data_IF_995052256917
#
_entry.id   IF_995052256917
#
_cell.length_a   1.000
_cell.length_b   1.000
_cell.length_c   1.000
_cell.angle_alpha   90.00
_cell.angle_beta   90.00
_cell.angle_gamma   90.00
#
_symmetry.space_group_name_H-M   'P 1'
#
loop_
_entity.id
_entity.type
_entity.pdbx_description
1 polymer ?
2 non-polymer ?
3 non-polymer ?
4 water ?
#
# COMPACT_ATOMS: atom_id res chain seq x y z
N UNK A 3 16.48 26.01 -8.76
CA UNK A 3 17.60 25.04 -8.63
C UNK A 3 17.39 24.08 -7.44
N UNK A 4 18.21 23.04 -7.40
CA UNK A 4 18.24 22.13 -6.24
C UNK A 4 18.97 22.76 -5.09
N UNK A 5 18.62 22.39 -3.85
CA UNK A 5 19.31 23.00 -2.72
C UNK A 5 20.77 22.55 -2.61
N UNK A 6 21.60 23.39 -2.02
CA UNK A 6 23.02 23.11 -1.93
C UNK A 6 23.34 21.79 -1.24
N UNK A 7 22.65 21.52 -0.12
CA UNK A 7 22.95 20.34 0.69
C UNK A 7 22.63 19.03 -0.05
N UNK A 8 21.62 19.05 -0.91
CA UNK A 8 21.31 17.90 -1.74
C UNK A 8 22.38 17.70 -2.84
N UNK A 9 22.61 18.77 -3.60
CA UNK A 9 23.62 18.79 -4.65
C UNK A 9 24.98 18.32 -4.10
N UNK A 10 25.27 18.69 -2.85
CA UNK A 10 26.49 18.25 -2.18
C UNK A 10 26.71 16.73 -2.13
N UNK A 11 25.61 15.98 -1.98
CA UNK A 11 25.66 14.53 -1.78
C UNK A 11 25.18 13.71 -2.96
N UNK A 12 24.44 14.33 -3.88
CA UNK A 12 23.77 13.63 -4.96
C UNK A 12 23.88 14.43 -6.26
N UNK A 13 23.98 13.72 -7.38
CA UNK A 13 23.88 14.29 -8.71
C UNK A 13 22.51 13.94 -9.26
N UNK A 14 21.75 14.94 -9.65
CA UNK A 14 20.36 14.73 -10.08
C UNK A 14 20.29 14.39 -11.55
N UNK A 15 19.41 13.45 -11.88
CA UNK A 15 19.20 13.04 -13.27
C UNK A 15 17.71 13.18 -13.63
N UNK A 16 17.24 12.30 -14.51
CA UNK A 16 15.94 12.47 -15.17
C UNK A 16 14.73 12.23 -14.26
N UNK A 17 13.60 12.75 -14.71
CA UNK A 17 12.32 12.50 -14.07
C UNK A 17 11.90 11.08 -14.38
N UNK A 18 11.44 10.36 -13.37
CA UNK A 18 10.95 8.99 -13.51
C UNK A 18 9.42 8.95 -13.50
N UNK A 19 8.83 9.87 -12.73
CA UNK A 19 7.39 10.07 -12.66
C UNK A 19 7.13 11.46 -12.12
N UNK A 20 5.91 11.95 -12.26
CA UNK A 20 5.56 13.29 -11.76
C UNK A 20 4.07 13.35 -11.41
N UNK A 21 3.44 14.52 -11.57
CA UNK A 21 2.02 14.66 -11.30
C UNK A 21 1.68 15.56 -10.12
N UNK A 22 0.62 15.20 -9.40
CA UNK A 22 -0.02 16.09 -8.42
C UNK A 22 0.85 16.30 -7.19
N UNK A 23 1.21 17.56 -6.94
CA UNK A 23 1.97 18.01 -5.75
C UNK A 23 3.45 17.62 -5.69
N UNK A 24 3.90 16.75 -6.61
CA UNK A 24 5.28 16.31 -6.58
C UNK A 24 5.83 15.64 -7.81
N UNK A 25 7.03 15.11 -7.64
CA UNK A 25 7.82 14.56 -8.73
C UNK A 25 8.79 13.56 -8.12
N UNK A 26 9.13 12.51 -8.88
CA UNK A 26 10.20 11.60 -8.51
C UNK A 26 11.31 11.62 -9.56
N UNK A 27 12.53 11.90 -9.10
CA UNK A 27 13.74 11.97 -9.93
C UNK A 27 14.72 10.81 -9.67
N UNK A 28 15.40 10.38 -10.73
CA UNK A 28 16.59 9.53 -10.59
C UNK A 28 17.73 10.40 -10.13
N UNK A 29 18.53 9.89 -9.20
CA UNK A 29 19.73 10.58 -8.76
C UNK A 29 20.83 9.54 -8.49
N UNK A 30 22.06 10.02 -8.34
CA UNK A 30 23.19 9.17 -8.01
C UNK A 30 23.79 9.66 -6.72
N UNK A 31 24.00 8.75 -5.78
CA UNK A 31 24.67 9.11 -4.56
C UNK A 31 26.16 9.22 -4.85
N UNK A 32 26.76 10.36 -4.54
CA UNK A 32 28.15 10.59 -4.89
C UNK A 32 29.11 9.61 -4.20
N UNK A 33 28.89 9.38 -2.91
CA UNK A 33 29.76 8.50 -2.11
C UNK A 33 29.91 7.09 -2.71
N UNK A 34 28.80 6.54 -3.20
CA UNK A 34 28.77 5.16 -3.68
C UNK A 34 28.67 5.03 -5.19
N UNK A 35 28.34 6.13 -5.87
CA UNK A 35 28.01 6.13 -7.29
C UNK A 35 26.83 5.22 -7.65
N UNK A 36 25.90 5.04 -6.74
CA UNK A 36 24.75 4.18 -7.01
C UNK A 36 23.47 4.98 -7.16
N UNK A 37 22.51 4.38 -7.85
CA UNK A 37 21.24 5.04 -8.16
C UNK A 37 20.36 5.08 -6.95
N UNK A 38 19.74 6.22 -6.73
CA UNK A 38 18.66 6.38 -5.77
C UNK A 38 17.47 7.09 -6.44
N UNK A 39 16.32 7.08 -5.77
CA UNK A 39 15.15 7.83 -6.20
C UNK A 39 15.05 9.00 -5.23
N UNK A 40 14.68 10.17 -5.76
CA UNK A 40 14.40 11.34 -4.93
C UNK A 40 12.98 11.86 -5.18
N UNK A 41 12.17 11.80 -4.14
CA UNK A 41 10.80 12.29 -4.21
C UNK A 41 10.80 13.77 -3.82
N UNK A 42 10.26 14.60 -4.69
CA UNK A 42 10.15 16.02 -4.44
C UNK A 42 8.68 16.37 -4.13
N UNK A 43 8.43 16.92 -2.95
CA UNK A 43 7.09 17.35 -2.56
C UNK A 43 7.09 18.86 -2.29
N UNK A 44 6.27 19.58 -3.04
CA UNK A 44 6.10 21.04 -2.90
C UNK A 44 5.55 21.43 -1.55
N UNK A 45 6.05 22.54 -1.00
CA UNK A 45 5.41 23.18 0.16
C UNK A 45 4.27 24.10 -0.31
N UNK A 60 -1.61 15.53 7.75
CA UNK A 60 -0.26 15.07 8.06
C UNK A 60 0.71 15.87 7.19
N UNK A 61 1.80 16.35 7.79
CA UNK A 61 2.87 16.98 6.99
C UNK A 61 3.95 15.95 6.68
N UNK A 62 4.88 16.32 5.82
CA UNK A 62 5.90 15.41 5.38
C UNK A 62 6.78 14.97 6.56
N UNK A 63 7.11 15.92 7.42
CA UNK A 63 7.92 15.66 8.63
C UNK A 63 7.43 14.46 9.41
N UNK A 64 6.14 14.41 9.69
CA UNK A 64 5.59 13.30 10.47
C UNK A 64 5.47 12.01 9.63
N UNK A 65 5.16 12.13 8.34
CA UNK A 65 5.29 10.97 7.44
C UNK A 65 6.70 10.38 7.54
N UNK A 66 7.71 11.25 7.52
CA UNK A 66 9.11 10.79 7.65
C UNK A 66 9.30 10.04 8.98
N UNK A 67 8.83 10.64 10.08
CA UNK A 67 8.97 10.06 11.41
C UNK A 67 8.33 8.68 11.45
N UNK A 68 7.12 8.54 10.92
CA UNK A 68 6.47 7.21 10.87
C UNK A 68 7.35 6.18 10.12
N UNK A 69 7.82 6.55 8.95
CA UNK A 69 8.58 5.61 8.14
C UNK A 69 9.97 5.23 8.71
N UNK A 70 10.60 6.15 9.46
CA UNK A 70 11.90 5.84 10.09
C UNK A 70 11.75 4.79 11.19
N UNK A 71 10.56 4.68 11.76
CA UNK A 71 10.27 3.73 12.83
C UNK A 71 9.88 2.32 12.32
N UNK A 72 9.48 2.21 11.05
CA UNK A 72 8.99 0.94 10.52
C UNK A 72 10.13 0.17 9.89
N UNK A 73 10.05 -1.14 9.92
CA UNK A 73 11.09 -1.95 9.33
C UNK A 73 10.49 -3.23 8.79
N UNK A 74 10.11 -3.19 7.52
CA UNK A 74 9.56 -4.34 6.84
C UNK A 74 10.05 -4.29 5.41
N UNK A 75 10.34 -5.46 4.83
CA UNK A 75 10.91 -5.44 3.47
C UNK A 75 9.94 -4.97 2.37
N UNK A 76 8.65 -4.98 2.65
CA UNK A 76 7.63 -4.50 1.70
C UNK A 76 7.09 -3.08 2.00
N UNK A 77 7.85 -2.32 2.78
CA UNK A 77 7.55 -0.90 3.06
C UNK A 77 8.79 -0.06 2.80
N UNK A 78 8.65 1.04 2.05
CA UNK A 78 9.81 1.88 1.74
C UNK A 78 10.51 2.43 2.97
N UNK A 79 11.82 2.65 2.81
CA UNK A 79 12.66 3.19 3.84
C UNK A 79 13.19 4.54 3.38
N UNK A 80 13.45 5.43 4.32
CA UNK A 80 13.97 6.74 4.01
C UNK A 80 15.49 6.68 4.17
N UNK A 81 16.22 7.05 3.12
CA UNK A 81 17.68 7.14 3.19
C UNK A 81 18.15 8.51 3.63
N UNK A 82 17.44 9.54 3.17
CA UNK A 82 17.78 10.92 3.51
C UNK A 82 16.60 11.85 3.27
N UNK A 83 16.69 13.05 3.85
CA UNK A 83 15.62 14.01 3.81
C UNK A 83 16.18 15.42 3.81
N UNK A 84 15.70 16.28 2.92
CA UNK A 84 16.09 17.69 2.93
C UNK A 84 14.85 18.57 2.94
N UNK A 85 14.75 19.40 3.98
CA UNK A 85 13.66 20.37 4.19
C UNK A 85 14.10 21.76 3.73
N UNK A 86 13.81 22.08 2.47
CA UNK A 86 14.30 23.32 1.83
C UNK A 86 13.11 24.12 1.31
N UNK A 87 13.23 24.78 0.15
CA UNK A 87 12.07 25.46 -0.45
C UNK A 87 10.99 24.44 -0.74
N UNK A 88 11.42 23.25 -1.17
CA UNK A 88 10.58 22.08 -1.27
C UNK A 88 11.12 20.97 -0.37
N UNK A 89 10.35 19.90 -0.21
CA UNK A 89 10.81 18.72 0.52
C UNK A 89 11.42 17.73 -0.47
N UNK A 90 12.60 17.20 -0.14
CA UNK A 90 13.32 16.23 -0.97
C UNK A 90 13.55 15.02 -0.13
N UNK A 91 13.03 13.87 -0.56
CA UNK A 91 13.14 12.63 0.20
C UNK A 91 13.89 11.59 -0.64
N UNK A 92 15.01 11.10 -0.11
CA UNK A 92 15.83 10.12 -0.81
C UNK A 92 15.44 8.72 -0.36
N UNK A 93 15.16 7.81 -1.30
CA UNK A 93 14.98 6.38 -0.99
C UNK A 93 15.64 5.47 -2.02
N UNK A 94 15.66 4.17 -1.74
CA UNK A 94 16.24 3.21 -2.66
C UNK A 94 15.39 3.22 -3.92
N UNK A 95 16.01 3.11 -5.08
CA UNK A 95 15.31 3.12 -6.34
C UNK A 95 14.56 1.79 -6.57
N UNK A 96 13.27 1.87 -6.86
CA UNK A 96 12.48 0.70 -7.25
C UNK A 96 12.41 0.72 -8.77
N UNK A 97 13.25 -0.10 -9.39
CA UNK A 97 13.51 0.04 -10.81
C UNK A 97 12.30 -0.39 -11.64
N UNK A 98 11.39 -1.15 -11.04
CA UNK A 98 10.17 -1.56 -11.72
C UNK A 98 9.08 -0.51 -11.84
N UNK A 99 9.19 0.57 -11.07
CA UNK A 99 8.16 1.62 -11.09
C UNK A 99 6.87 1.24 -10.40
N UNK A 100 5.78 1.93 -10.77
CA UNK A 100 4.49 1.79 -10.12
C UNK A 100 3.68 0.59 -10.66
N UNK A 101 3.01 -0.14 -9.78
CA UNK A 101 2.08 -1.21 -10.21
C UNK A 101 1.01 -0.68 -11.19
N UNK A 102 0.62 0.58 -10.98
CA UNK A 102 -0.34 1.23 -11.86
C UNK A 102 -0.10 0.94 -13.35
N UNK A 103 1.15 1.10 -13.77
CA UNK A 103 1.52 0.92 -15.19
C UNK A 103 1.35 -0.52 -15.70
N UNK A 104 1.30 -1.47 -14.78
CA UNK A 104 1.05 -2.87 -15.14
C UNK A 104 -0.42 -3.23 -15.30
N UNK A 105 -1.32 -2.39 -14.81
CA UNK A 105 -2.76 -2.71 -14.84
C UNK A 105 -3.61 -1.72 -15.64
N UNK A 106 -2.98 -0.65 -16.11
CA UNK A 106 -3.67 0.37 -16.88
C UNK A 106 -3.99 -0.16 -18.29
N UNK A 107 -5.05 0.36 -18.88
CA UNK A 107 -5.44 -0.01 -20.25
C UNK A 107 -5.92 -1.44 -20.38
N UNK A 108 -6.65 -1.92 -19.38
CA UNK A 108 -7.20 -3.29 -19.38
C UNK A 108 -6.15 -4.40 -19.37
N UNK A 109 -4.88 -4.05 -19.18
CA UNK A 109 -3.84 -5.05 -19.04
C UNK A 109 -4.10 -5.81 -17.76
N UNK A 110 -3.84 -7.12 -17.79
CA UNK A 110 -3.81 -7.83 -16.53
C UNK A 110 -2.65 -8.80 -16.39
N UNK A 111 -2.37 -9.09 -15.12
CA UNK A 111 -1.27 -9.88 -14.70
C UNK A 111 -1.73 -11.32 -14.66
N UNK A 112 -0.80 -12.25 -14.80
CA UNK A 112 -1.11 -13.68 -14.59
C UNK A 112 -1.56 -13.86 -13.16
N UNK A 113 -2.46 -14.81 -12.92
CA UNK A 113 -2.95 -15.06 -11.56
C UNK A 113 -1.81 -15.30 -10.58
N UNK A 114 -0.83 -16.11 -10.98
CA UNK A 114 0.37 -16.37 -10.17
C UNK A 114 1.12 -15.08 -9.78
N UNK A 115 1.26 -14.15 -10.72
CA UNK A 115 1.89 -12.88 -10.43
C UNK A 115 1.05 -12.03 -9.44
N UNK A 116 -0.28 -12.00 -9.61
CA UNK A 116 -1.15 -11.31 -8.65
C UNK A 116 -0.96 -11.86 -7.24
N UNK A 117 -0.89 -13.18 -7.13
CA UNK A 117 -0.77 -13.79 -5.83
C UNK A 117 0.55 -13.36 -5.18
N UNK A 118 1.64 -13.40 -5.94
CA UNK A 118 2.93 -12.98 -5.40
C UNK A 118 2.87 -11.55 -4.88
N UNK A 119 2.34 -10.64 -5.71
CA UNK A 119 2.27 -9.25 -5.32
C UNK A 119 1.32 -9.07 -4.16
N UNK A 120 0.15 -9.73 -4.20
CA UNK A 120 -0.87 -9.51 -3.18
C UNK A 120 -0.43 -10.02 -1.82
N UNK A 121 0.26 -11.15 -1.80
CA UNK A 121 0.82 -11.70 -0.57
C UNK A 121 1.74 -10.67 0.08
N UNK A 122 2.57 -10.01 -0.72
CA UNK A 122 3.46 -9.00 -0.20
C UNK A 122 2.72 -7.79 0.35
N UNK A 123 1.68 -7.35 -0.36
CA UNK A 123 0.85 -6.26 0.11
C UNK A 123 0.20 -6.64 1.43
N UNK A 124 -0.30 -7.87 1.55
CA UNK A 124 -0.95 -8.28 2.80
C UNK A 124 0.04 -8.25 3.95
N UNK A 125 1.26 -8.72 3.70
CA UNK A 125 2.25 -8.79 4.78
C UNK A 125 2.59 -7.38 5.24
N UNK A 126 2.73 -6.47 4.28
CA UNK A 126 3.06 -5.08 4.56
C UNK A 126 1.96 -4.41 5.37
N UNK A 127 0.71 -4.58 4.95
CA UNK A 127 -0.41 -3.96 5.64
C UNK A 127 -0.67 -4.62 7.00
N UNK A 128 -0.57 -5.94 7.07
CA UNK A 128 -0.59 -6.61 8.38
C UNK A 128 0.45 -6.01 9.33
N UNK A 129 1.67 -5.77 8.83
CA UNK A 129 2.72 -5.18 9.65
C UNK A 129 2.34 -3.76 10.10
N UNK A 130 1.75 -2.96 9.21
CA UNK A 130 1.27 -1.63 9.58
C UNK A 130 0.27 -1.72 10.71
N UNK A 131 -0.74 -2.56 10.52
CA UNK A 131 -1.84 -2.63 11.50
C UNK A 131 -1.38 -3.14 12.88
N UNK A 132 -0.45 -4.11 12.92
CA UNK A 132 0.20 -4.51 14.19
C UNK A 132 0.94 -3.40 14.87
N UNK A 133 1.51 -2.50 14.09
CA UNK A 133 2.22 -1.35 14.63
C UNK A 133 1.37 -0.08 14.79
N UNK A 134 0.05 -0.19 14.74
CA UNK A 134 -0.83 0.96 15.02
C UNK A 134 -0.86 2.00 13.90
N UNK A 135 -0.62 1.60 12.65
CA UNK A 135 -0.63 2.51 11.53
C UNK A 135 -1.63 2.02 10.50
N UNK A 136 -2.44 2.95 10.01
CA UNK A 136 -3.36 2.72 8.90
C UNK A 136 -2.88 3.60 7.71
N UNK A 137 -2.83 3.02 6.52
CA UNK A 137 -2.26 3.72 5.36
C UNK A 137 -3.25 4.73 4.78
N UNK A 138 -4.45 4.24 4.50
CA UNK A 138 -5.59 5.02 4.00
C UNK A 138 -5.54 5.48 2.55
N UNK A 139 -4.49 5.18 1.81
CA UNK A 139 -4.46 5.54 0.38
C UNK A 139 -3.84 4.42 -0.43
N UNK A 140 -4.21 3.19 -0.12
CA UNK A 140 -3.68 2.07 -0.87
C UNK A 140 -4.33 2.04 -2.24
N UNK A 141 -3.49 2.12 -3.27
CA UNK A 141 -3.89 1.99 -4.66
C UNK A 141 -2.67 1.57 -5.53
N UNK A 142 -2.89 1.18 -6.79
CA UNK A 142 -1.75 0.70 -7.58
C UNK A 142 -0.65 1.73 -7.80
N UNK A 143 -1.00 3.01 -7.75
CA UNK A 143 0.00 4.07 -7.85
C UNK A 143 0.95 4.06 -6.68
N UNK A 144 0.48 3.55 -5.53
CA UNK A 144 1.31 3.55 -4.32
C UNK A 144 1.95 2.20 -4.00
N UNK A 145 1.98 1.31 -4.98
CA UNK A 145 2.73 0.07 -4.89
C UNK A 145 3.88 0.15 -5.91
N UNK A 146 5.11 0.01 -5.43
CA UNK A 146 6.29 0.07 -6.24
C UNK A 146 6.83 -1.34 -6.48
N UNK A 147 7.40 -1.57 -7.68
CA UNK A 147 8.02 -2.84 -8.04
C UNK A 147 9.55 -2.71 -8.05
N UNK A 148 10.23 -3.66 -7.43
CA UNK A 148 11.69 -3.57 -7.25
C UNK A 148 12.47 -3.78 -8.54
N UNK A 149 11.89 -4.43 -9.53
CA UNK A 149 12.55 -4.62 -10.82
C UNK A 149 11.55 -4.76 -11.96
N UNK A 150 12.05 -4.85 -13.19
CA UNK A 150 11.21 -4.93 -14.38
C UNK A 150 10.77 -6.36 -14.70
N UNK A 151 11.21 -7.35 -13.91
CA UNK A 151 10.76 -8.73 -14.10
C UNK A 151 9.37 -8.84 -13.51
N UNK A 152 8.59 -9.82 -13.96
CA UNK A 152 7.30 -10.08 -13.33
C UNK A 152 7.47 -10.50 -11.88
N UNK A 153 8.41 -11.42 -11.65
CA UNK A 153 8.66 -11.95 -10.32
C UNK A 153 9.58 -10.97 -9.62
N UNK A 154 9.01 -10.10 -8.80
CA UNK A 154 9.83 -9.15 -8.07
C UNK A 154 9.21 -8.79 -6.72
N UNK A 155 9.98 -8.06 -5.91
CA UNK A 155 9.51 -7.61 -4.63
C UNK A 155 8.75 -6.33 -4.86
N UNK A 156 7.76 -6.10 -4.01
CA UNK A 156 7.03 -4.85 -4.02
C UNK A 156 7.21 -4.10 -2.69
N UNK A 157 7.04 -2.79 -2.73
CA UNK A 157 6.98 -1.97 -1.53
C UNK A 157 5.84 -0.97 -1.67
N UNK A 158 5.22 -0.74 -0.53
CA UNK A 158 4.17 0.19 -0.40
C UNK A 158 4.80 1.53 -0.07
N UNK A 159 4.30 2.58 -0.70
CA UNK A 159 4.82 3.93 -0.49
C UNK A 159 3.69 4.94 -0.28
N UNK A 160 4.06 6.21 -0.12
CA UNK A 160 3.12 7.33 0.05
C UNK A 160 2.28 7.23 1.33
N UNK A 161 2.86 7.69 2.43
CA UNK A 161 2.19 7.64 3.70
C UNK A 161 1.61 9.02 4.07
N UNK A 162 1.36 9.85 3.07
CA UNK A 162 0.83 11.22 3.30
C UNK A 162 -0.55 11.25 3.96
N UNK A 163 -1.32 10.17 3.84
CA UNK A 163 -2.67 10.12 4.43
C UNK A 163 -2.71 9.20 5.62
N UNK A 164 -1.56 8.69 6.03
CA UNK A 164 -1.55 7.66 7.06
C UNK A 164 -1.95 8.27 8.41
N UNK A 165 -2.43 7.41 9.31
CA UNK A 165 -2.84 7.81 10.66
C UNK A 165 -2.30 6.84 11.69
N UNK A 166 -1.93 7.36 12.85
CA UNK A 166 -1.41 6.55 13.94
C UNK A 166 -2.59 6.22 14.86
N UNK A 167 -2.80 4.94 15.13
CA UNK A 167 -3.78 4.54 16.14
C UNK A 167 -3.18 4.71 17.53
N UNK A 168 -4.01 5.08 18.47
CA UNK A 168 -3.61 5.17 19.88
C UNK A 168 -4.83 5.33 20.76
N UNK A 169 -4.61 5.62 22.04
CA UNK A 169 -5.68 5.88 23.01
C UNK A 169 -6.58 6.97 22.48
N UNK A 170 -7.83 6.61 22.21
CA UNK A 170 -8.76 7.55 21.61
C UNK A 170 -9.41 8.48 22.65
N UNK A 171 -10.10 9.48 22.13
CA UNK A 171 -10.91 10.37 22.96
C UNK A 171 -12.00 9.54 23.61
N UNK A 172 -12.57 8.64 22.82
CA UNK A 172 -13.61 7.72 23.29
C UNK A 172 -13.16 6.94 24.52
N UNK A 173 -11.96 6.35 24.48
CA UNK A 173 -11.47 5.56 25.61
C UNK A 173 -11.37 6.39 26.88
N UNK A 174 -10.93 7.64 26.73
CA UNK A 174 -10.82 8.54 27.87
C UNK A 174 -12.20 8.93 28.39
N UNK A 175 -13.14 9.22 27.48
CA UNK A 175 -14.51 9.55 27.88
C UNK A 175 -15.14 8.42 28.71
N UNK A 176 -14.97 7.18 28.26
CA UNK A 176 -15.59 6.03 28.93
C UNK A 176 -15.00 5.68 30.30
N UNK A 177 -13.96 6.37 30.75
CA UNK A 177 -13.41 6.09 32.10
C UNK A 177 -14.17 6.80 33.19
N UNK A 178 -14.89 7.85 32.80
CA UNK A 178 -15.76 8.59 33.71
C UNK A 178 -17.20 8.12 33.67
N UNK A 179 -18.05 8.82 34.41
CA UNK A 179 -19.48 8.54 34.43
C UNK A 179 -20.09 9.46 33.37
N UNK A 180 -20.99 8.91 32.54
CA UNK A 180 -21.48 9.68 31.40
C UNK A 180 -22.70 10.54 31.71
N UNK A 181 -22.78 11.04 32.94
CA UNK A 181 -23.87 11.91 33.35
C UNK A 181 -24.19 13.01 32.31
N UNK A 182 -23.16 13.57 31.67
CA UNK A 182 -23.30 14.72 30.77
C UNK A 182 -22.97 14.38 29.32
N UNK A 183 -22.77 13.09 29.05
CA UNK A 183 -22.31 12.62 27.77
C UNK A 183 -23.45 12.36 26.77
N UNK A 184 -23.24 12.84 25.55
CA UNK A 184 -24.22 12.84 24.48
C UNK A 184 -24.42 11.42 23.98
N UNK A 185 -25.66 11.06 23.59
CA UNK A 185 -25.96 9.67 23.19
C UNK A 185 -25.16 9.16 22.00
N UNK A 186 -24.90 10.03 21.02
CA UNK A 186 -24.17 9.63 19.83
C UNK A 186 -22.73 9.15 20.12
N UNK A 187 -22.14 9.61 21.23
CA UNK A 187 -20.82 9.14 21.60
C UNK A 187 -20.93 7.67 22.09
N UNK A 188 -21.94 7.40 22.91
CA UNK A 188 -22.21 6.04 23.38
C UNK A 188 -22.54 5.11 22.22
N UNK A 189 -23.37 5.53 21.29
CA UNK A 189 -23.65 4.71 20.13
C UNK A 189 -22.39 4.44 19.28
N UNK A 190 -21.48 5.41 19.19
CA UNK A 190 -20.26 5.22 18.39
C UNK A 190 -19.36 4.12 18.99
N UNK A 191 -19.57 3.76 20.26
CA UNK A 191 -18.81 2.65 20.85
C UNK A 191 -19.01 1.33 20.06
N UNK A 192 -20.16 1.13 19.42
CA UNK A 192 -20.44 -0.13 18.73
C UNK A 192 -19.49 -0.36 17.56
N UNK A 193 -19.17 0.73 16.85
CA UNK A 193 -18.35 0.65 15.64
C UNK A 193 -16.90 1.16 15.76
N UNK A 194 -16.48 1.71 16.90
CA UNK A 194 -15.14 2.27 17.00
C UNK A 194 -14.06 1.20 16.88
N UNK A 195 -12.86 1.62 16.49
CA UNK A 195 -11.69 0.76 16.49
C UNK A 195 -11.55 -0.14 15.26
N UNK A 196 -12.34 0.13 14.23
CA UNK A 196 -12.29 -0.61 12.97
C UNK A 196 -11.83 0.27 11.79
N UNK A 197 -11.17 1.38 12.11
CA UNK A 197 -10.61 2.25 11.08
C UNK A 197 -9.68 1.52 10.08
N UNK A 198 -8.92 0.56 10.60
CA UNK A 198 -8.00 -0.23 9.78
C UNK A 198 -8.69 -1.01 8.64
N UNK A 199 -9.98 -1.34 8.80
CA UNK A 199 -10.69 -2.08 7.77
C UNK A 199 -10.78 -1.31 6.44
N UNK A 200 -10.59 0.01 6.45
CA UNK A 200 -10.57 0.76 5.17
C UNK A 200 -9.40 0.27 4.28
N UNK A 201 -8.28 -0.12 4.90
CA UNK A 201 -7.13 -0.65 4.16
C UNK A 201 -7.45 -2.00 3.53
N UNK A 202 -8.23 -2.81 4.23
CA UNK A 202 -8.64 -4.11 3.72
C UNK A 202 -9.57 -4.00 2.54
N UNK A 203 -10.46 -3.00 2.57
CA UNK A 203 -11.34 -2.74 1.42
C UNK A 203 -10.50 -2.36 0.20
N UNK A 204 -9.60 -1.41 0.37
CA UNK A 204 -8.71 -0.97 -0.73
C UNK A 204 -7.92 -2.13 -1.34
N UNK A 205 -7.35 -3.00 -0.49
CA UNK A 205 -6.65 -4.21 -0.93
C UNK A 205 -7.56 -5.02 -1.82
N UNK A 206 -8.80 -5.23 -1.38
CA UNK A 206 -9.82 -5.91 -2.18
C UNK A 206 -10.05 -5.32 -3.55
N UNK A 207 -10.10 -3.99 -3.62
CA UNK A 207 -10.23 -3.30 -4.90
C UNK A 207 -8.98 -3.49 -5.76
N UNK A 208 -7.81 -3.39 -5.15
CA UNK A 208 -6.56 -3.59 -5.87
C UNK A 208 -6.48 -5.03 -6.42
N UNK A 209 -6.85 -6.02 -5.60
CA UNK A 209 -6.78 -7.41 -6.03
C UNK A 209 -7.70 -7.65 -7.21
N UNK A 210 -8.90 -7.07 -7.16
CA UNK A 210 -9.91 -7.17 -8.21
C UNK A 210 -9.36 -6.60 -9.53
N UNK A 211 -8.71 -5.45 -9.44
CA UNK A 211 -8.12 -4.81 -10.62
C UNK A 211 -7.00 -5.67 -11.19
N UNK A 212 -6.17 -6.22 -10.31
CA UNK A 212 -5.03 -7.01 -10.76
C UNK A 212 -5.49 -8.28 -11.50
N UNK A 213 -6.45 -9.01 -10.92
CA UNK A 213 -6.98 -10.26 -11.47
C UNK A 213 -7.75 -10.12 -12.75
N UNK A 214 -8.42 -8.98 -12.91
CA UNK A 214 -9.45 -8.83 -13.92
C UNK A 214 -9.11 -7.80 -15.00
N UNK A 215 -8.16 -6.93 -14.69
CA UNK A 215 -7.81 -5.82 -15.56
C UNK A 215 -8.76 -4.64 -15.57
N UNK A 216 -9.83 -4.66 -14.77
CA UNK A 216 -10.81 -3.55 -14.75
C UNK A 216 -11.32 -3.27 -13.32
N UNK A 217 -11.81 -2.04 -13.07
CA UNK A 217 -12.24 -1.62 -11.73
C UNK A 217 -13.64 -2.12 -11.35
N UNK A 218 -13.82 -2.60 -10.11
CA UNK A 218 -15.11 -3.12 -9.65
C UNK A 218 -16.21 -2.06 -9.61
N UNK A 219 -15.85 -0.84 -9.22
CA UNK A 219 -16.80 0.27 -9.16
C UNK A 219 -16.28 1.39 -10.07
N UNK A 220 -17.10 1.80 -11.03
CA UNK A 220 -16.78 2.92 -11.92
C UNK A 220 -18.05 3.38 -12.59
N UNK A 221 -18.02 4.60 -13.15
CA UNK A 221 -19.20 5.18 -13.80
C UNK A 221 -19.30 4.81 -15.29
N UNK A 222 -18.52 3.82 -15.72
CA UNK A 222 -18.51 3.37 -17.12
C UNK A 222 -19.72 2.50 -17.46
N UNK A 223 -20.52 2.98 -18.41
CA UNK A 223 -21.71 2.26 -18.89
C UNK A 223 -22.60 1.74 -17.75
N UNK A 224 -23.02 2.66 -16.90
CA UNK A 224 -24.00 2.39 -15.86
C UNK A 224 -24.70 3.67 -15.45
N UNK A 225 -25.93 3.52 -14.97
CA UNK A 225 -26.70 4.60 -14.42
C UNK A 225 -26.65 4.60 -12.89
N UNK A 226 -26.01 3.62 -12.27
CA UNK A 226 -25.88 3.63 -10.81
C UNK A 226 -24.70 4.52 -10.45
N UNK A 227 -24.94 5.51 -9.60
CA UNK A 227 -23.86 6.38 -9.17
C UNK A 227 -22.71 5.56 -8.53
N UNK A 228 -21.49 6.06 -8.66
CA UNK A 228 -20.33 5.39 -8.05
C UNK A 228 -20.56 5.18 -6.55
N UNK A 229 -21.13 6.18 -5.90
CA UNK A 229 -21.43 6.10 -4.48
C UNK A 229 -22.36 4.97 -4.12
N UNK A 230 -23.44 4.80 -4.89
CA UNK A 230 -24.42 3.73 -4.63
C UNK A 230 -23.81 2.35 -4.90
N UNK A 231 -22.96 2.27 -5.93
CA UNK A 231 -22.26 1.02 -6.24
C UNK A 231 -21.46 0.59 -5.03
N UNK A 232 -20.74 1.52 -4.43
CA UNK A 232 -19.81 1.21 -3.36
C UNK A 232 -20.56 0.86 -2.06
N UNK A 233 -21.50 1.70 -1.66
CA UNK A 233 -22.22 1.46 -0.40
C UNK A 233 -23.13 0.24 -0.43
N UNK A 234 -23.56 -0.16 -1.62
CA UNK A 234 -24.32 -1.41 -1.73
C UNK A 234 -23.39 -2.63 -1.86
N UNK A 235 -22.13 -2.39 -2.23
CA UNK A 235 -21.18 -3.48 -2.43
C UNK A 235 -21.38 -4.23 -3.72
N UNK A 236 -22.14 -3.66 -4.64
CA UNK A 236 -22.43 -4.33 -5.89
C UNK A 236 -21.40 -3.98 -6.97
N UNK A 237 -20.31 -4.75 -6.98
CA UNK A 237 -19.26 -4.63 -7.99
C UNK A 237 -19.75 -5.11 -9.36
N UNK A 238 -19.17 -4.54 -10.40
CA UNK A 238 -19.43 -4.93 -11.76
C UNK A 238 -18.74 -6.26 -12.04
N UNK A 239 -19.52 -7.34 -12.09
CA UNK A 239 -18.99 -8.68 -12.41
C UNK A 239 -19.19 -9.04 -13.90
N UNK A 240 -18.10 -9.21 -14.64
CA UNK A 240 -18.16 -9.57 -16.07
C UNK A 240 -17.64 -11.00 -16.25
N UNK A 241 -18.58 -11.99 -16.34
CA UNK A 241 -18.19 -13.41 -16.31
C UNK A 241 -17.03 -13.83 -17.24
N UNK A 242 -17.00 -13.28 -18.46
CA UNK A 242 -16.03 -13.74 -19.46
C UNK A 242 -14.61 -13.32 -19.08
N UNK A 243 -14.47 -12.13 -18.52
CA UNK A 243 -13.18 -11.71 -18.00
C UNK A 243 -12.73 -12.64 -16.84
N UNK A 244 -13.66 -12.98 -15.94
CA UNK A 244 -13.33 -13.79 -14.75
C UNK A 244 -13.26 -15.33 -14.97
N UNK A 245 -13.74 -15.84 -16.11
CA UNK A 245 -13.76 -17.30 -16.35
C UNK A 245 -12.36 -17.93 -16.27
N UNK A 246 -11.35 -17.17 -16.69
CA UNK A 246 -9.95 -17.62 -16.65
C UNK A 246 -9.34 -17.55 -15.23
N UNK A 247 -9.92 -16.74 -14.37
CA UNK A 247 -9.45 -16.59 -12.98
C UNK A 247 -10.05 -17.69 -12.10
N UNK A 248 -9.27 -18.20 -11.16
CA UNK A 248 -9.77 -19.23 -10.25
C UNK A 248 -10.91 -18.73 -9.34
N UNK A 249 -11.67 -19.71 -8.84
CA UNK A 249 -12.75 -19.45 -7.88
C UNK A 249 -12.21 -19.05 -6.49
N UNK A 250 -11.04 -19.58 -6.11
CA UNK A 250 -10.42 -19.23 -4.84
C UNK A 250 -10.01 -17.74 -4.82
N UNK A 251 -9.42 -17.26 -5.92
CA UNK A 251 -9.03 -15.86 -6.06
C UNK A 251 -10.23 -14.95 -5.88
N UNK A 252 -11.33 -15.30 -6.57
CA UNK A 252 -12.52 -14.48 -6.51
C UNK A 252 -13.20 -14.55 -5.13
N UNK A 253 -13.15 -15.72 -4.50
CA UNK A 253 -13.69 -15.87 -3.15
C UNK A 253 -13.02 -14.88 -2.16
N UNK A 254 -11.72 -14.68 -2.31
CA UNK A 254 -10.98 -13.74 -1.45
C UNK A 254 -11.43 -12.32 -1.73
N UNK A 255 -11.50 -11.95 -3.02
CA UNK A 255 -12.02 -10.65 -3.40
C UNK A 255 -13.34 -10.40 -2.70
N UNK A 256 -14.23 -11.40 -2.70
CA UNK A 256 -15.57 -11.21 -2.14
C UNK A 256 -15.56 -11.00 -0.62
N UNK A 257 -14.59 -11.62 0.06
CA UNK A 257 -14.49 -11.47 1.50
C UNK A 257 -13.85 -10.14 1.92
N UNK A 258 -13.13 -9.50 0.99
CA UNK A 258 -12.54 -8.19 1.22
C UNK A 258 -13.50 -7.05 0.84
N UNK A 259 -14.37 -7.28 -0.13
CA UNK A 259 -15.32 -6.26 -0.54
C UNK A 259 -16.64 -6.41 0.22
N UNK A 260 -16.55 -6.71 1.50
CA UNK A 260 -17.71 -6.75 2.36
C UNK A 260 -17.99 -5.35 2.87
N UNK A 261 -19.25 -4.95 2.84
CA UNK A 261 -19.65 -3.59 3.17
C UNK A 261 -19.61 -3.34 4.68
N UNK A 262 -19.98 -4.31 5.51
CA UNK A 262 -19.88 -4.16 6.95
C UNK A 262 -18.41 -4.24 7.38
N UNK A 263 -17.83 -3.12 7.87
CA UNK A 263 -16.40 -3.13 8.24
C UNK A 263 -16.07 -4.15 9.31
N UNK A 264 -17.03 -4.51 10.17
CA UNK A 264 -16.79 -5.51 11.21
C UNK A 264 -16.80 -6.96 10.66
N UNK A 265 -17.56 -7.21 9.60
CA UNK A 265 -17.56 -8.53 8.95
C UNK A 265 -16.43 -8.69 7.89
N UNK A 266 -15.96 -7.58 7.34
CA UNK A 266 -14.83 -7.60 6.41
C UNK A 266 -13.61 -8.40 6.93
N UNK A 267 -12.99 -9.15 6.00
CA UNK A 267 -11.76 -9.84 6.25
C UNK A 267 -10.66 -8.88 6.68
N UNK A 268 -9.94 -9.28 7.72
CA UNK A 268 -8.75 -8.58 8.16
C UNK A 268 -7.60 -9.14 7.36
N UNK A 269 -6.41 -8.53 7.50
CA UNK A 269 -5.23 -9.03 6.79
C UNK A 269 -4.90 -10.46 7.20
N UNK A 270 -5.08 -10.77 8.49
CA UNK A 270 -4.86 -12.11 9.01
C UNK A 270 -5.79 -13.15 8.39
N UNK A 271 -7.08 -12.84 8.33
CA UNK A 271 -8.01 -13.77 7.68
C UNK A 271 -7.60 -14.00 6.21
N UNK A 272 -7.25 -12.92 5.53
CA UNK A 272 -6.81 -13.00 4.14
C UNK A 272 -5.55 -13.86 3.97
N UNK A 273 -4.57 -13.73 4.87
CA UNK A 273 -3.33 -14.51 4.78
C UNK A 273 -3.59 -16.01 5.04
N UNK A 274 -4.69 -16.33 5.71
CA UNK A 274 -5.07 -17.74 5.96
C UNK A 274 -6.08 -18.28 4.93
N UNK A 275 -6.52 -17.47 3.98
CA UNK A 275 -7.44 -17.93 2.94
C UNK A 275 -6.78 -18.97 2.02
N UNK A 276 -7.54 -20.00 1.59
CA UNK A 276 -6.93 -21.01 0.68
C UNK A 276 -6.14 -20.47 -0.53
N UNK A 277 -6.54 -19.34 -1.12
CA UNK A 277 -5.79 -18.80 -2.28
C UNK A 277 -4.32 -18.53 -1.95
N UNK A 278 -4.04 -18.17 -0.70
CA UNK A 278 -2.69 -17.79 -0.29
C UNK A 278 -1.88 -18.91 0.36
N UNK A 279 -2.48 -20.10 0.45
CA UNK A 279 -1.77 -21.30 0.91
C UNK A 279 -1.12 -21.94 -0.32
N UNK A 280 -0.03 -21.34 -0.79
CA UNK A 280 0.62 -21.69 -2.06
C UNK A 280 2.12 -21.67 -1.81
N UNK A 281 2.66 -22.84 -1.52
CA UNK A 281 4.06 -22.97 -1.12
C UNK A 281 5.05 -22.55 -2.23
N UNK A 282 4.66 -22.72 -3.49
CA UNK A 282 5.47 -22.25 -4.62
C UNK A 282 5.62 -20.74 -4.54
N UNK A 283 4.48 -20.05 -4.46
CA UNK A 283 4.47 -18.60 -4.32
C UNK A 283 5.37 -18.16 -3.15
N UNK A 284 5.18 -18.78 -1.98
CA UNK A 284 5.97 -18.43 -0.79
C UNK A 284 7.47 -18.61 -0.97
N UNK A 285 7.87 -19.72 -1.60
CA UNK A 285 9.27 -20.00 -1.90
C UNK A 285 9.85 -18.92 -2.82
N UNK A 286 9.11 -18.55 -3.86
CA UNK A 286 9.50 -17.47 -4.78
C UNK A 286 9.74 -16.15 -4.01
N UNK A 287 8.84 -15.84 -3.08
CA UNK A 287 8.99 -14.64 -2.28
C UNK A 287 10.27 -14.71 -1.45
N UNK A 288 10.42 -15.78 -0.69
CA UNK A 288 11.63 -15.96 0.13
C UNK A 288 12.93 -15.87 -0.72
N UNK A 289 12.91 -16.49 -1.90
CA UNK A 289 14.05 -16.44 -2.82
C UNK A 289 14.39 -15.01 -3.22
N UNK A 290 13.36 -14.23 -3.54
CA UNK A 290 13.56 -12.84 -3.92
C UNK A 290 14.10 -12.00 -2.76
N UNK A 291 13.70 -12.33 -1.54
CA UNK A 291 14.18 -11.63 -0.35
C UNK A 291 15.68 -11.83 -0.16
N UNK A 292 16.11 -13.08 -0.13
CA UNK A 292 17.51 -13.41 0.12
C UNK A 292 18.41 -12.86 -1.01
N UNK A 293 17.95 -13.00 -2.24
CA UNK A 293 18.62 -12.34 -3.38
C UNK A 293 18.80 -10.82 -3.15
N UNK A 294 17.77 -10.12 -2.69
CA UNK A 294 17.88 -8.68 -2.42
C UNK A 294 18.93 -8.34 -1.32
N UNK A 295 19.09 -9.21 -0.32
CA UNK A 295 19.82 -8.86 0.90
C UNK A 295 21.36 -9.06 0.89
N UNK A 296 22.10 -8.11 1.51
CA UNK A 296 23.61 -8.04 1.54
C UNK A 296 24.22 -8.06 2.95
N UNK A 297 24.29 -9.29 3.43
CA UNK A 297 24.46 -9.56 4.81
C UNK A 297 25.93 -9.56 5.18
N UNK A 298 26.16 -9.31 6.44
CA UNK A 298 27.48 -9.40 7.04
C UNK A 298 27.73 -10.88 7.33
N UNK A 299 28.97 -11.25 7.64
CA UNK A 299 29.24 -12.63 8.06
C UNK A 299 28.44 -12.97 9.36
N UNK A 300 28.22 -14.27 9.61
CA UNK A 300 27.44 -14.73 10.78
C UNK A 300 28.21 -15.79 11.57
N UNK A 301 28.16 -15.77 12.91
CA UNK A 301 28.70 -16.92 13.66
C UNK A 301 27.74 -18.08 13.55
N UNK A 302 28.26 -19.23 13.11
CA UNK A 302 27.46 -20.45 12.89
C UNK A 302 26.08 -20.19 12.28
#
# INVERSE_FOLDING_TARGET
MSVYPKALRDEYIMSKTLGSGACGEVKLAFERKTCKKVAIKIISKRKFAIGSAREADPALNVETEIEILKKLNHPCIIKIKNFFDAEDYYIVLELMEGGELFDKVVGNKRLKEATCKLYFYQMLLAVQYLHENGIIHRDLKPENVLLSSQEEDCLIKITDFGHSKILGETSLMRTLCGTPTYLAPEVLVSVGTAGYNRAVDCWSLGVILFICLSGYPPFSEHRTQVSLKDQITSGKYNFIPEVWAEVSEKALDLVKKLLVVDPKARFTTEEALRHPWLQDEDMKRKFQDLLSEENESTALPQVLAQPSTSRKRPREGEAEGAE
#
